data_IF_823936517016
#
_entry.id   IF_823936517016
#
_cell.length_a   1.000
_cell.length_b   1.000
_cell.length_c   1.000
_cell.angle_alpha   90.00
_cell.angle_beta   90.00
_cell.angle_gamma   90.00
#
_symmetry.space_group_name_H-M   'P 1'
#
loop_
_entity.id
_entity.type
_entity.pdbx_description
1 polymer ?
#
# COMPACT_ATOMS: atom_id res chain seq x y z
N UNK A 1 105.21 22.12 20.36
CA UNK A 1 104.37 22.68 21.67
C UNK A 1 103.03 22.19 21.84
N UNK A 2 103.21 20.67 22.88
CA UNK A 2 102.84 20.52 24.13
C UNK A 2 100.58 21.13 24.03
N UNK A 3 100.33 20.01 24.73
CA UNK A 3 99.06 20.51 24.92
C UNK A 3 99.42 18.62 26.01
N UNK A 4 99.26 18.52 27.47
CA UNK A 4 98.79 17.96 27.97
C UNK A 4 98.12 17.98 28.81
N UNK A 5 97.20 16.70 29.19
CA UNK A 5 96.35 16.32 29.99
C UNK A 5 94.86 15.62 29.80
N UNK A 6 94.73 14.49 30.14
CA UNK A 6 94.94 13.73 31.64
C UNK A 6 93.26 14.06 32.14
N UNK A 7 92.48 13.21 32.74
CA UNK A 7 92.46 11.83 32.67
C UNK A 7 90.90 11.55 33.80
N UNK A 8 90.18 10.61 34.13
CA UNK A 8 91.11 9.13 34.49
C UNK A 8 89.60 7.85 34.35
N UNK A 9 89.59 6.68 33.51
CA UNK A 9 89.10 5.52 34.20
C UNK A 9 88.01 5.36 35.43
N UNK A 10 86.95 4.19 34.98
CA UNK A 10 86.27 3.85 35.91
C UNK A 10 85.18 2.73 35.47
N UNK A 11 85.53 1.69 34.66
CA UNK A 11 85.82 0.28 35.39
C UNK A 11 84.11 0.02 35.59
N UNK A 12 84.05 -1.73 34.27
CA UNK A 12 84.32 -2.57 34.84
C UNK A 12 82.07 -2.99 35.16
N UNK A 13 81.97 -4.41 34.49
CA UNK A 13 80.92 -5.41 34.82
C UNK A 13 79.12 -4.62 34.68
N UNK A 14 78.41 -5.63 34.26
CA UNK A 14 78.10 -6.89 33.77
C UNK A 14 76.71 -7.52 33.15
N UNK A 15 77.33 -8.71 32.15
CA UNK A 15 75.72 -9.06 31.40
C UNK A 15 74.60 -8.98 32.64
N UNK A 16 73.44 -8.77 31.96
CA UNK A 16 72.31 -9.36 31.98
C UNK A 16 71.32 -9.57 31.18
N UNK A 17 71.27 -10.55 30.69
CA UNK A 17 70.11 -11.07 29.23
C UNK A 17 68.91 -11.22 30.24
N UNK A 18 67.88 -10.57 29.71
CA UNK A 18 66.31 -10.96 30.50
C UNK A 18 65.67 -10.55 28.97
N UNK A 19 64.71 -11.58 28.65
CA UNK A 19 64.15 -11.91 27.32
C UNK A 19 62.69 -11.09 28.08
N UNK A 20 62.40 -10.11 27.39
CA UNK A 20 60.50 -10.21 27.17
C UNK A 20 60.24 -10.15 25.60
N UNK A 21 59.24 -10.78 25.34
CA UNK A 21 58.04 -11.14 24.06
C UNK A 21 57.88 -10.34 23.09
N UNK A 22 58.29 -10.14 21.78
CA UNK A 22 57.85 -9.48 20.68
C UNK A 22 56.67 -9.22 21.16
N UNK A 23 55.80 -7.72 20.80
CA UNK A 23 54.47 -7.32 21.22
C UNK A 23 54.04 -8.18 19.70
N UNK A 24 52.28 -7.91 19.95
CA UNK A 24 51.52 -8.64 19.30
C UNK A 24 51.14 -7.85 18.63
N UNK A 25 51.87 -7.72 16.71
CA UNK A 25 51.25 -7.63 15.34
C UNK A 25 49.83 -8.22 15.22
N UNK A 26 48.82 -7.08 15.81
CA UNK A 26 47.32 -7.18 16.09
C UNK A 26 45.98 -6.22 16.12
N UNK A 27 46.79 -4.85 16.40
CA UNK A 27 45.71 -4.18 16.55
C UNK A 27 45.42 -3.34 15.89
N UNK A 28 43.90 -3.69 14.50
CA UNK A 28 43.14 -3.60 14.17
C UNK A 28 42.71 -1.97 14.42
N UNK A 29 42.84 -1.13 13.84
CA UNK A 29 42.29 0.50 13.65
C UNK A 29 40.87 0.01 14.02
N UNK A 30 40.61 0.32 15.38
CA UNK A 30 39.11 0.53 15.74
C UNK A 30 38.25 1.31 14.87
N UNK A 31 37.56 1.06 13.59
CA UNK A 31 36.45 1.41 13.29
C UNK A 31 35.31 0.57 14.05
N UNK A 32 35.00 1.89 15.54
CA UNK A 32 34.06 1.50 15.86
C UNK A 32 32.70 1.02 14.46
N UNK A 33 32.21 -0.18 14.72
CA UNK A 33 31.23 -0.54 13.70
C UNK A 33 30.17 0.44 14.27
N UNK A 34 29.99 1.76 13.44
CA UNK A 34 28.51 2.45 13.57
C UNK A 34 27.81 2.29 13.37
N UNK A 35 27.22 1.75 14.38
CA UNK A 35 25.46 0.90 14.76
C UNK A 35 25.00 1.26 13.63
N UNK A 36 24.09 0.21 12.59
CA UNK A 36 23.48 0.23 11.90
C UNK A 36 22.05 1.18 12.55
N UNK A 37 22.42 2.15 11.76
CA UNK A 37 20.98 3.09 11.40
C UNK A 37 19.63 2.54 11.10
N UNK A 38 18.93 2.07 11.41
CA UNK A 38 18.20 1.66 10.83
C UNK A 38 17.76 2.27 9.53
N UNK A 39 17.83 2.18 8.25
CA UNK A 39 17.52 2.61 6.86
C UNK A 39 16.10 3.03 7.32
N UNK A 40 15.33 4.32 7.59
CA UNK A 40 14.29 4.72 7.54
C UNK A 40 13.28 3.65 6.37
N UNK A 41 12.11 3.72 7.90
CA UNK A 41 11.16 2.96 7.16
C UNK A 41 10.56 3.34 6.18
N UNK A 42 10.01 2.20 5.23
CA UNK A 42 9.71 2.86 3.56
C UNK A 42 8.77 4.02 3.84
N UNK A 43 8.83 5.33 2.66
CA UNK A 43 8.20 6.20 2.53
C UNK A 43 6.67 5.84 1.92
N UNK A 44 5.86 5.83 3.27
CA UNK A 44 4.50 5.58 2.99
C UNK A 44 3.92 7.10 2.12
N UNK A 45 3.44 6.38 1.08
CA UNK A 45 2.73 7.53 0.17
C UNK A 45 1.40 6.98 0.38
N UNK A 46 0.60 7.93 1.63
CA UNK A 46 -1.09 7.92 1.46
C UNK A 46 -2.08 8.47 0.23
N UNK A 47 -2.19 7.43 -0.26
CA UNK A 47 -3.07 7.89 -1.89
C UNK A 47 -4.63 8.03 -0.79
N UNK A 48 -4.39 9.71 -0.90
CA UNK A 48 -5.65 10.49 -0.51
C UNK A 48 -7.01 10.15 -1.42
N UNK A 49 -7.75 9.41 -1.38
CA UNK A 49 -8.63 8.98 -2.02
C UNK A 49 -9.96 10.65 -1.53
N UNK A 50 -9.57 11.16 -3.07
CA UNK A 50 -10.82 12.44 -2.75
C UNK A 50 -12.19 12.51 -3.68
N UNK A 51 -13.50 12.31 -3.16
CA UNK A 51 -14.49 11.78 -4.23
C UNK A 51 -14.92 13.23 -4.93
N UNK A 52 -14.15 14.29 -4.52
CA UNK A 52 -14.49 15.40 -5.53
C UNK A 52 -13.10 15.33 -6.78
N UNK A 53 -12.42 14.80 -7.02
CA UNK A 53 -11.41 14.81 -7.92
C UNK A 53 -11.59 13.56 -8.34
N UNK A 54 -11.62 12.47 -7.71
CA UNK A 54 -11.48 11.05 -7.58
C UNK A 54 -12.33 9.95 -7.71
N UNK A 55 -12.95 9.42 -8.70
CA UNK A 55 -13.58 8.14 -8.75
C UNK A 55 -12.80 6.80 -7.81
N UNK A 56 -13.47 5.70 -7.16
CA UNK A 56 -12.65 4.63 -6.42
C UNK A 56 -13.96 3.73 -7.22
N UNK A 57 -13.03 2.55 -8.13
CA UNK A 57 -13.91 1.79 -9.20
C UNK A 57 -13.07 1.07 -8.63
N UNK A 58 -13.86 -0.52 -8.49
CA UNK A 58 -13.70 -1.62 -7.87
C UNK A 58 -13.80 -2.41 -9.40
N UNK A 59 -12.41 -3.51 -9.45
CA UNK A 59 -12.72 -4.36 -11.14
C UNK A 59 -12.00 -5.54 -10.05
N UNK A 60 -12.38 -6.82 -11.41
CA UNK A 60 -11.80 -8.13 -11.17
C UNK A 60 -10.22 -8.30 -11.21
N UNK A 61 -9.77 -8.80 -9.88
CA UNK A 61 -8.56 -9.21 -10.02
C UNK A 61 -8.11 -10.55 -10.84
N UNK A 62 -7.19 -11.13 -11.45
CA UNK A 62 -7.08 -12.53 -11.47
C UNK A 62 -7.15 -13.72 -10.72
N UNK A 63 -6.92 -12.83 -9.52
CA UNK A 63 -7.44 -13.79 -8.13
C UNK A 63 -9.28 -14.13 -8.10
N UNK A 64 -9.94 -13.55 -8.75
CA UNK A 64 -11.08 -13.29 -8.62
C UNK A 64 -11.87 -12.88 -8.08
N UNK A 65 -11.21 -11.74 -6.97
CA UNK A 65 -11.12 -11.27 -5.70
C UNK A 65 -11.41 -9.65 -6.95
N UNK A 66 -12.36 -8.41 -5.67
CA UNK A 66 -12.73 -7.39 -6.46
C UNK A 66 -11.18 -6.83 -5.83
N UNK A 67 -10.77 -5.90 -6.78
CA UNK A 67 -10.06 -4.95 -5.96
C UNK A 67 -10.50 -3.14 -6.43
N UNK A 68 -9.90 -2.27 -5.25
CA UNK A 68 -10.15 -1.07 -5.82
C UNK A 68 -8.87 -0.16 -6.33
N UNK A 69 -9.33 0.75 -7.44
CA UNK A 69 -8.71 1.21 -8.05
C UNK A 69 -9.04 2.95 -8.09
N UNK A 70 -7.83 4.06 -7.66
CA UNK A 70 -8.06 5.49 -7.90
C UNK A 70 -8.25 5.58 -9.36
N UNK A 71 -9.33 6.68 -9.83
CA UNK A 71 -9.06 7.20 -11.17
C UNK A 71 -9.51 8.54 -10.94
N UNK A 72 -8.43 9.31 -11.48
CA UNK A 72 -9.48 10.76 -11.94
C UNK A 72 -10.65 10.56 -12.55
N UNK A 73 -11.50 12.12 -12.21
CA UNK A 73 -12.66 12.12 -13.04
C UNK A 73 -12.82 12.78 -14.09
N UNK A 74 -11.74 13.10 -14.01
CA UNK A 74 -10.78 14.12 -15.54
C UNK A 74 -9.43 14.06 -15.78
N UNK A 75 -8.77 14.06 -16.73
CA UNK A 75 -7.86 13.92 -17.16
C UNK A 75 -6.79 15.02 -16.73
N UNK A 76 -5.99 14.86 -15.87
CA UNK A 76 -4.96 15.89 -15.21
C UNK A 76 -4.48 16.84 -16.57
N UNK A 77 -4.95 18.21 -16.13
CA UNK A 77 -4.45 19.11 -16.97
C UNK A 77 -3.34 19.50 -17.18
N UNK A 78 -2.40 19.05 -18.04
CA UNK A 78 -1.15 19.25 -18.42
C UNK A 78 -0.86 20.81 -18.85
N UNK A 79 0.43 21.38 -18.49
CA UNK A 79 1.16 22.90 -18.32
C UNK A 79 0.45 23.07 -20.05
N UNK A 80 -0.19 24.20 -20.29
CA UNK A 80 -0.27 24.91 -21.26
C UNK A 80 -1.69 24.48 -21.96
N UNK A 81 -2.54 22.96 -21.43
CA UNK A 81 -4.07 23.39 -21.75
C UNK A 81 -4.86 24.29 -21.29
N UNK A 82 -5.77 24.21 -22.19
CA UNK A 82 -7.31 25.45 -21.69
C UNK A 82 -8.26 25.20 -20.66
N UNK A 83 -7.81 25.59 -19.54
CA UNK A 83 -8.70 25.80 -18.29
C UNK A 83 -9.81 25.19 -18.76
N UNK A 84 -10.19 23.74 -18.56
CA UNK A 84 -11.70 23.57 -18.84
C UNK A 84 -12.89 23.73 -18.15
N UNK A 85 -12.80 24.82 -17.61
CA UNK A 85 -14.19 25.75 -17.16
C UNK A 85 -14.13 25.29 -15.02
N UNK A 86 -15.13 25.24 -14.83
CA UNK A 86 -15.54 25.65 -12.90
C UNK A 86 -15.32 23.96 -12.98
N UNK A 87 -15.20 23.80 -11.76
CA UNK A 87 -15.76 22.58 -10.81
C UNK A 87 -16.80 22.11 -10.57
N UNK A 88 -17.49 21.31 -10.70
CA UNK A 88 -18.84 21.49 -10.18
C UNK A 88 -18.48 21.18 -8.60
N UNK A 89 -18.99 21.92 -7.79
CA UNK A 89 -18.90 21.64 -6.67
C UNK A 89 -18.99 20.47 -5.75
N UNK A 90 -18.21 19.64 -4.73
CA UNK A 90 -19.13 18.19 -4.19
C UNK A 90 -18.60 17.20 -4.88
N UNK A 91 -19.01 16.27 -4.35
CA UNK A 91 -18.65 14.58 -4.97
C UNK A 91 -18.80 14.40 -6.30
N UNK A 92 -18.17 13.86 -6.99
CA UNK A 92 -18.27 13.06 -8.66
C UNK A 92 -20.13 12.54 -8.48
N UNK A 93 -20.86 12.80 -9.03
CA UNK A 93 -22.15 12.04 -9.29
C UNK A 93 -21.63 10.72 -9.60
N UNK A 94 -22.85 9.84 -8.52
CA UNK A 94 -22.48 8.06 -8.88
C UNK A 94 -22.96 7.75 -9.89
N UNK A 95 -23.60 8.63 -10.96
CA UNK A 95 -23.96 7.80 -12.32
C UNK A 95 -22.57 7.78 -13.30
N UNK A 96 -21.92 8.97 -12.80
CA UNK A 96 -20.50 9.16 -13.62
C UNK A 96 -19.45 8.06 -12.96
N UNK A 97 -19.48 7.52 -11.64
CA UNK A 97 -18.38 6.54 -11.05
C UNK A 97 -19.44 5.44 -11.86
N UNK A 98 -20.82 5.00 -11.68
CA UNK A 98 -21.03 4.05 -12.92
C UNK A 98 -20.75 3.70 -13.52
N UNK A 99 -21.07 5.18 -14.11
CA UNK A 99 -21.01 4.90 -16.00
C UNK A 99 -19.27 4.28 -16.98
N UNK A 100 -18.40 5.24 -15.57
CA UNK A 100 -16.64 4.81 -15.61
C UNK A 100 -16.69 3.53 -15.71
N UNK A 101 -16.87 2.99 -14.40
CA UNK A 101 -17.38 1.27 -13.93
C UNK A 101 -17.35 0.42 -15.43
N UNK A 102 -18.68 0.53 -16.11
CA UNK A 102 -19.18 0.05 -16.91
C UNK A 102 -18.45 0.29 -18.10
N UNK A 103 -17.79 1.12 -18.59
CA UNK A 103 -16.71 1.45 -19.80
C UNK A 103 -15.47 0.36 -18.96
N UNK A 104 -15.72 -0.25 -18.08
CA UNK A 104 -13.89 -1.10 -17.62
C UNK A 104 -12.91 -0.92 -17.53
N UNK A 105 -12.62 -1.78 -17.43
CA UNK A 105 -10.79 -1.00 -16.68
C UNK A 105 -9.89 -0.50 -17.67
N UNK A 106 -9.06 0.56 -17.61
CA UNK A 106 -8.07 1.46 -18.35
C UNK A 106 -7.30 0.34 -18.77
N UNK A 107 -6.46 1.08 -19.71
CA UNK A 107 -4.57 0.74 -19.84
C UNK A 107 -4.10 0.00 -19.09
N UNK A 108 -3.94 0.96 -18.26
CA UNK A 108 -2.70 0.71 -16.87
C UNK A 108 -3.55 -0.55 -16.07
N UNK A 109 -5.05 -0.32 -15.61
CA UNK A 109 -5.58 -1.04 -15.04
C UNK A 109 -5.40 -2.40 -15.75
N UNK A 110 -5.86 -2.86 -16.96
CA UNK A 110 -5.68 -4.24 -17.75
C UNK A 110 -4.42 -4.36 -18.04
N UNK A 111 -3.17 -3.86 -18.02
CA UNK A 111 -1.52 -3.78 -17.95
C UNK A 111 -1.29 -4.91 -16.35
N UNK A 112 -2.08 -4.03 -15.29
CA UNK A 112 -1.75 -4.87 -14.21
C UNK A 112 -2.47 -6.33 -13.87
N UNK A 113 -3.20 -6.67 -15.23
CA UNK A 113 -4.51 -7.76 -15.04
C UNK A 113 -5.74 -7.65 -14.63
N UNK A 114 -6.07 -6.55 -14.04
CA UNK A 114 -7.42 -6.15 -13.92
C UNK A 114 -8.45 -6.70 -15.12
N UNK A 115 -9.72 -6.39 -14.87
CA UNK A 115 -10.46 -6.94 -15.67
C UNK A 115 -12.26 -6.53 -14.89
N UNK A 116 -13.07 -6.89 -15.89
CA UNK A 116 -14.20 -6.55 -15.36
C UNK A 116 -15.07 -7.40 -15.25
N UNK A 117 -15.91 -7.93 -14.25
CA UNK A 117 -17.03 -8.92 -13.97
C UNK A 117 -18.43 -8.93 -14.53
N UNK A 118 -18.51 -7.62 -15.37
CA UNK A 118 -19.58 -6.79 -16.10
C UNK A 118 -19.89 -7.15 -17.45
N UNK A 119 -20.70 -7.51 -17.64
CA UNK A 119 -21.26 -7.64 -18.99
C UNK A 119 -20.82 -6.12 -19.52
N UNK A 120 -20.90 -6.09 -21.28
CA UNK A 120 -20.93 -5.13 -22.06
C UNK A 120 -22.23 -4.38 -21.37
N UNK A 121 -22.68 -3.03 -21.14
CA UNK A 121 -23.64 -2.50 -21.10
C UNK A 121 -23.73 -2.22 -22.73
N UNK A 122 -25.63 -2.36 -22.55
CA UNK A 122 -26.27 -2.36 -23.76
C UNK A 122 -25.68 -0.43 -24.31
N UNK A 123 -25.81 -0.49 -25.34
CA UNK A 123 -26.08 0.80 -26.14
C UNK A 123 -27.31 1.78 -25.67
N UNK A 124 -27.48 2.79 -25.40
CA UNK A 124 -28.50 3.93 -25.24
C UNK A 124 -28.89 3.40 -23.93
N UNK A 125 -28.64 2.64 -22.80
CA UNK A 125 -28.98 2.76 -21.71
C UNK A 125 -28.26 3.50 -20.58
N UNK A 126 -28.98 4.17 -19.77
CA UNK A 126 -28.63 5.20 -18.73
C UNK A 126 -28.74 4.53 -17.55
N UNK A 127 -27.73 5.22 -16.98
CA UNK A 127 -27.58 5.22 -15.30
C UNK A 127 -28.39 6.00 -14.50
N UNK A 128 -29.55 5.40 -13.54
CA UNK A 128 -30.28 5.97 -12.64
C UNK A 128 -29.94 6.07 -11.65
N UNK A 129 -30.13 7.10 -10.37
CA UNK A 129 -29.74 6.84 -9.47
C UNK A 129 -30.98 7.90 -8.22
N UNK A 130 -31.17 7.30 -7.33
CA UNK A 130 -32.13 8.10 -6.49
C UNK A 130 -31.50 7.63 -4.84
N UNK A 131 -31.52 8.91 -4.26
CA UNK A 131 -30.99 8.34 -2.49
C UNK A 131 -32.01 8.15 -1.92
N UNK A 132 -32.33 7.23 -0.80
CA UNK A 132 -33.47 7.62 -0.20
C UNK A 132 -33.15 8.25 1.08
N UNK A 133 -32.09 8.30 1.45
CA UNK A 133 -31.65 8.90 3.31
C UNK A 133 -30.86 7.76 3.86
N UNK A 134 -30.71 7.87 4.82
CA UNK A 134 -30.11 7.12 5.79
C UNK A 134 -29.00 6.28 5.42
N UNK A 135 -27.92 6.80 4.30
CA UNK A 135 -26.98 5.92 3.59
C UNK A 135 -27.32 4.84 2.57
N UNK A 136 -28.53 5.05 2.35
CA UNK A 136 -29.02 4.22 1.29
C UNK A 136 -29.55 4.47 -0.25
N UNK A 137 -29.10 3.66 -1.38
CA UNK A 137 -29.54 4.54 -2.65
C UNK A 137 -29.54 3.19 -3.52
N UNK A 138 -30.70 3.69 -4.44
CA UNK A 138 -31.28 2.63 -5.73
C UNK A 138 -30.27 3.22 -7.01
N UNK A 139 -30.10 2.30 -7.45
CA UNK A 139 -29.54 2.59 -8.77
C UNK A 139 -30.06 1.14 -9.61
N UNK A 140 -30.62 1.87 -10.83
CA UNK A 140 -30.78 1.88 -12.08
C UNK A 140 -29.69 1.46 -12.88
N UNK A 141 -29.83 0.25 -13.68
CA UNK A 141 -28.49 -0.35 -14.47
C UNK A 141 -28.75 -0.46 -15.73
N UNK A 142 -28.15 -0.19 -16.59
CA UNK A 142 -28.17 -0.78 -18.17
C UNK A 142 -27.89 -2.49 -18.38
N UNK A 143 -27.86 -3.06 -17.48
CA UNK A 143 -27.78 -4.00 -17.95
C UNK A 143 -28.46 -5.50 -17.02
N UNK A 144 -28.74 -6.46 -17.46
CA UNK A 144 -29.04 -7.88 -16.53
C UNK A 144 -28.66 -7.72 -15.23
N UNK A 145 -29.70 -7.60 -13.83
CA UNK A 145 -28.87 -8.71 -12.75
C UNK A 145 -28.73 -10.00 -12.89
N UNK A 146 -29.83 -10.51 -13.84
CA UNK A 146 -30.14 -12.09 -13.79
C UNK A 146 -28.27 -12.48 -14.15
N UNK A 147 -27.93 -13.37 -13.93
CA UNK A 147 -26.91 -14.17 -14.07
C UNK A 147 -25.52 -13.62 -13.60
N UNK A 148 -25.59 -12.63 -13.36
CA UNK A 148 -24.58 -11.87 -12.54
C UNK A 148 -24.07 -12.71 -11.38
N UNK A 149 -22.63 -13.07 -11.18
CA UNK A 149 -22.15 -13.98 -10.30
C UNK A 149 -21.68 -13.08 -9.14
N UNK A 150 -21.27 -13.53 -7.96
CA UNK A 150 -20.81 -12.98 -6.67
C UNK A 150 -20.08 -11.71 -7.00
N UNK A 151 -18.88 -12.15 -7.70
CA UNK A 151 -17.87 -10.90 -8.04
C UNK A 151 -18.49 -10.04 -9.01
N UNK A 152 -19.19 -9.84 -9.98
CA UNK A 152 -19.84 -9.10 -10.56
C UNK A 152 -20.57 -7.99 -9.19
N UNK A 153 -21.70 -8.40 -8.45
CA UNK A 153 -22.88 -7.64 -7.79
C UNK A 153 -21.83 -7.28 -6.63
N UNK A 154 -20.32 -7.52 -6.25
CA UNK A 154 -19.64 -6.84 -5.30
C UNK A 154 -18.84 -6.09 -5.84
N UNK A 155 -18.76 -5.87 -7.50
CA UNK A 155 -17.82 -5.10 -8.01
C UNK A 155 -18.80 -3.79 -7.73
N UNK A 156 -20.10 -3.48 -8.57
CA UNK A 156 -20.69 -2.83 -9.10
C UNK A 156 -21.35 -2.33 -7.57
N UNK A 157 -21.56 -2.76 -6.19
CA UNK A 157 -22.16 -2.64 -5.12
C UNK A 157 -21.19 -2.10 -4.78
N UNK A 158 -20.05 -2.18 -4.40
CA UNK A 158 -18.35 -1.51 -3.84
C UNK A 158 -18.27 -0.31 -3.98
N UNK A 159 -18.30 -0.60 -5.80
CA UNK A 159 -18.59 1.05 -6.05
C UNK A 159 -18.95 2.20 -6.06
N UNK A 160 -20.39 1.56 -5.88
CA UNK A 160 -21.22 2.55 -5.74
C UNK A 160 -21.35 2.81 -4.37
N UNK A 161 -21.08 2.17 -3.30
CA UNK A 161 -20.80 2.43 -1.81
C UNK A 161 -19.91 3.34 -1.48
N UNK A 162 -18.78 3.23 -2.06
CA UNK A 162 -17.55 3.73 -2.01
C UNK A 162 -18.18 5.48 -3.04
N UNK A 163 -18.95 5.69 -3.91
CA UNK A 163 -19.10 6.79 -4.34
C UNK A 163 -20.20 7.79 -3.49
N UNK A 164 -20.86 7.18 -2.65
CA UNK A 164 -21.83 7.68 -1.41
C UNK A 164 -21.01 8.11 -0.20
N UNK A 165 -20.77 7.54 0.35
CA UNK A 165 -20.19 7.23 1.74
C UNK A 165 -18.32 6.56 1.36
N UNK A 166 -17.56 7.91 1.81
CA UNK A 166 -15.99 7.25 1.73
C UNK A 166 -15.39 6.40 2.31
N UNK A 167 -16.14 5.47 3.42
CA UNK A 167 -15.82 4.14 4.19
C UNK A 167 -16.43 3.17 3.47
N UNK A 168 -17.01 3.39 2.65
CA UNK A 168 -17.95 2.16 1.69
C UNK A 168 -19.05 1.68 2.81
N UNK A 169 -20.06 2.56 3.48
CA UNK A 169 -20.72 1.87 4.61
C UNK A 169 -22.41 1.97 3.71
N UNK A 170 -22.32 2.93 2.65
CA UNK A 170 -23.42 2.92 2.21
C UNK A 170 -24.35 1.58 1.69
N UNK A 171 -25.74 1.46 1.64
CA UNK A 171 -26.98 0.41 1.41
C UNK A 171 -27.07 0.36 0.04
N UNK A 172 -26.53 -0.43 -0.69
CA UNK A 172 -26.95 -0.54 -2.39
C UNK A 172 -28.40 -1.42 -2.57
N UNK A 173 -29.31 -0.67 -3.21
CA UNK A 173 -30.28 -1.32 -3.86
C UNK A 173 -29.85 -1.39 -5.27
N UNK A 174 -29.46 -2.08 -5.93
CA UNK A 174 -29.51 -2.83 -7.52
C UNK A 174 -30.44 -2.97 -8.54
N UNK A 175 -31.32 -2.27 -9.45
CA UNK A 175 -32.31 -2.50 -10.04
C UNK A 175 -31.78 -2.74 -11.65
N UNK A 176 -31.67 -3.87 -12.27
CA UNK A 176 -31.56 -4.21 -13.63
C UNK A 176 -32.75 -3.69 -14.82
N UNK A 177 -32.22 -3.76 -15.99
CA UNK A 177 -33.29 -3.63 -16.67
C UNK A 177 -33.72 -4.78 -17.00
N UNK A 178 -33.64 -5.77 -16.47
CA UNK A 178 -34.29 -7.22 -16.96
C UNK A 178 -35.52 -7.45 -15.77
N UNK A 179 -36.03 -6.31 -14.73
CA UNK A 179 -36.81 -6.22 -13.70
C UNK A 179 -35.95 -6.80 -12.17
N UNK A 180 -35.23 -7.45 -12.42
CA UNK A 180 -34.31 -8.01 -11.16
C UNK A 180 -33.71 -7.07 -10.19
N UNK A 181 -33.76 -6.97 -8.91
CA UNK A 181 -33.64 -6.24 -8.01
C UNK A 181 -32.29 -7.10 -6.84
N UNK A 182 -31.18 -7.22 -6.22
CA UNK A 182 -30.79 -7.37 -5.62
C UNK A 182 -30.02 -6.14 -4.52
N UNK A 183 -30.06 -6.36 -3.27
CA UNK A 183 -29.81 -5.30 -2.16
C UNK A 183 -28.31 -5.88 -1.61
N UNK A 184 -27.69 -5.17 -1.59
CA UNK A 184 -26.25 -5.45 -0.76
C UNK A 184 -25.42 -4.24 0.54
N UNK A 185 -24.00 -4.27 0.61
CA UNK A 185 -23.48 -3.78 1.34
C UNK A 185 -22.21 -4.11 0.85
N UNK A 186 -21.25 -3.20 0.42
CA UNK A 186 -19.77 -3.48 0.43
C UNK A 186 -19.48 -3.85 1.27
N UNK A 187 -19.15 -5.19 1.48
CA UNK A 187 -18.04 -6.26 2.33
C UNK A 187 -16.79 -5.25 1.93
N UNK A 188 -16.39 -5.02 3.45
CA UNK A 188 -15.36 -4.21 2.98
C UNK A 188 -14.23 -5.69 3.40
N UNK A 189 -14.06 -6.00 2.31
CA UNK A 189 -13.13 -7.56 2.68
C UNK A 189 -12.01 -6.92 3.66
N UNK A 190 -11.67 -7.00 4.85
CA UNK A 190 -10.35 -7.29 5.14
C UNK A 190 -9.80 -7.49 4.49
N UNK A 191 -9.05 -6.43 3.82
CA UNK A 191 -7.67 -6.13 3.58
C UNK A 191 -6.68 -6.61 4.76
N UNK A 192 -6.51 -7.27 4.73
CA UNK A 192 -5.39 -8.27 5.99
C UNK A 192 -4.04 -7.70 5.34
N UNK A 193 -3.95 -6.28 5.00
CA UNK A 193 -2.58 -6.07 4.93
C UNK A 193 -1.95 -6.93 6.42
N UNK A 194 -0.80 -7.91 5.53
CA UNK A 194 -0.58 -9.18 6.71
C UNK A 194 -0.91 -8.68 7.83
N UNK A 195 -1.19 -9.08 8.64
CA UNK A 195 -0.58 -9.03 10.33
C UNK A 195 -0.11 -9.73 10.02
N UNK A 196 1.54 -9.51 10.69
CA UNK A 196 2.83 -10.61 11.03
C UNK A 196 2.10 -12.09 11.52
N UNK A 197 2.11 -12.69 10.72
CA UNK A 197 1.79 -14.54 11.57
C UNK A 197 2.74 -14.80 12.58
N UNK A 198 2.08 -14.88 13.58
CA UNK A 198 2.30 -15.37 15.27
C UNK A 198 3.60 -15.65 15.12
N UNK A 199 4.29 -14.34 15.65
CA UNK A 199 5.36 -14.72 16.54
C UNK A 199 4.42 -15.65 17.68
N UNK A 200 4.97 -16.92 17.54
CA UNK A 200 4.87 -17.92 18.46
C UNK A 200 5.53 -17.18 20.04
N UNK A 201 4.69 -17.25 20.72
CA UNK A 201 5.55 -16.93 22.19
C UNK A 201 6.18 -17.98 22.44
N UNK A 202 7.31 -18.13 22.22
CA UNK A 202 7.96 -19.50 23.05
C UNK A 202 8.32 -18.70 24.19
N UNK A 203 7.48 -19.41 25.56
CA UNK A 203 7.36 -19.70 27.01
C UNK A 203 9.17 -19.40 27.34
N UNK A 204 9.27 -19.38 27.72
CA UNK A 204 11.09 -19.24 28.37
C UNK A 204 10.49 -20.80 29.41
N UNK A 205 11.37 -21.75 28.74
CA UNK A 205 11.34 -22.87 29.58
C UNK A 205 12.39 -23.01 31.02
N UNK A 206 11.45 -22.94 32.00
CA UNK A 206 12.25 -22.81 33.32
C UNK A 206 12.45 -24.39 33.60
N UNK A 207 13.89 -24.93 33.30
CA UNK A 207 15.06 -25.92 33.93
C UNK A 207 16.19 -26.11 32.68
N UNK A 208 17.24 -25.39 33.17
CA UNK A 208 18.66 -25.71 33.07
C UNK A 208 19.37 -26.17 34.05
N UNK A 209 18.82 -27.82 35.05
CA UNK A 209 19.47 -28.10 35.94
C UNK A 209 20.99 -28.82 35.30
N UNK A 210 22.23 -28.38 36.04
CA UNK A 210 23.37 -29.10 35.79
C UNK A 210 23.48 -30.14 36.58
N UNK A 211 23.95 -31.30 36.16
CA UNK A 211 24.82 -32.14 36.44
C UNK A 211 25.90 -32.87 35.88
N UNK A 212 27.15 -33.75 36.11
CA UNK A 212 27.92 -33.61 37.20
C UNK A 212 29.43 -32.94 36.35
#
# INVERSE_FOLDING_TARGET
MSGNGGLPHGRWAASAAILVVVVPLLGGCGIRGTDVIEAGGPATVEAFYNREDDMMLFFRAPDGSVRPVIRPARPPVEFGEEYTGPRDPGPIPTEKVVTALLAGPGQPDRAAGLTTALPAARPGGDVGVTSLGEGRVVVRLPLALKGLDTTAVSQLTCTIAYSQDPAGRAVVDLEGQDGTSRSGTCASASVVFGAPENASTRTPDPAGATPP
#
